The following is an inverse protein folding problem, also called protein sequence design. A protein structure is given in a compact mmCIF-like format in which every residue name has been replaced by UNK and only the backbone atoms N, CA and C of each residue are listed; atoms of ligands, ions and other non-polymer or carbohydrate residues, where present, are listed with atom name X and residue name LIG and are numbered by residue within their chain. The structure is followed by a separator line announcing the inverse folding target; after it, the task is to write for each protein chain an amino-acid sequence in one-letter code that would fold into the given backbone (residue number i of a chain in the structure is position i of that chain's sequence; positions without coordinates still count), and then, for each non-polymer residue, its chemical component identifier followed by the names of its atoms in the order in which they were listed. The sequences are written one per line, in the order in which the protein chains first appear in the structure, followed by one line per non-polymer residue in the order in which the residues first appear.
data_IF_855300804605
#
_entry.id   IF_855300804605
#
_cell.length_a   1.000
_cell.length_b   1.000
_cell.length_c   1.000
_cell.angle_alpha   90.00
_cell.angle_beta   90.00
_cell.angle_gamma   90.00
#
_symmetry.space_group_name_H-M   'P 1'
#
loop_
_entity.id
_entity.type
_entity.pdbx_description
1 polymer ?
#
# COMPACT_ATOMS: atom_id res chain seq x y z
N UNK A 1 7.29 3.20 -0.61
CA UNK A 1 6.78 2.27 0.46
C UNK A 1 7.27 3.05 1.83
N UNK A 2 6.73 3.90 2.67
CA UNK A 2 6.92 5.09 3.61
C UNK A 2 6.35 4.31 4.94
N UNK A 3 6.88 2.71 4.79
CA UNK A 3 6.84 2.12 6.81
C UNK A 3 8.02 2.57 6.87
N UNK A 4 7.83 2.55 8.46
CA UNK A 4 9.08 3.14 9.57
C UNK A 4 9.31 2.33 10.56
N UNK A 5 10.75 1.54 11.11
CA UNK A 5 10.67 0.72 11.66
C UNK A 5 11.80 1.26 12.26
N UNK A 6 12.75 0.56 12.98
CA UNK A 6 14.10 0.77 13.81
C UNK A 6 15.15 0.80 12.60
N UNK A 7 14.76 0.39 11.86
CA UNK A 7 15.95 0.41 10.59
C UNK A 7 15.69 2.06 10.21
N UNK A 8 14.66 2.86 10.16
CA UNK A 8 14.14 4.12 9.42
C UNK A 8 13.23 3.86 8.21
N UNK A 9 12.72 4.98 7.23
CA UNK A 9 11.67 4.63 6.21
C UNK A 9 12.22 3.07 5.40
N UNK A 10 11.30 3.28 5.04
CA UNK A 10 12.02 2.02 4.12
C UNK A 10 12.37 2.09 2.43
N UNK A 11 11.55 3.65 1.74
CA UNK A 11 11.69 4.33 1.05
C UNK A 11 11.13 3.19 -0.32
N UNK A 12 10.84 2.03 -0.68
CA UNK A 12 11.16 0.70 -1.50
C UNK A 12 9.87 1.18 -2.72
N UNK A 13 10.06 1.21 -3.44
CA UNK A 13 8.80 1.27 -4.65
C UNK A 13 7.98 0.36 -4.72
N UNK A 14 6.52 0.42 -4.19
CA UNK A 14 5.81 -0.59 -4.09
C UNK A 14 4.37 -0.12 -4.66
N UNK A 15 3.56 -1.24 -5.18
CA UNK A 15 1.80 -1.03 -5.90
C UNK A 15 1.27 -1.53 -5.15
N UNK A 16 0.04 -1.43 -5.14
CA UNK A 16 -1.26 -1.99 -4.98
C UNK A 16 -1.41 -3.03 -5.22
N UNK A 17 -0.47 -3.77 -5.50
CA UNK A 17 -0.99 -5.80 -5.33
C UNK A 17 -1.06 -6.40 -3.74
N UNK A 18 -1.81 -7.01 -3.41
CA UNK A 18 -1.93 -7.49 -1.81
C UNK A 18 -1.17 -8.40 -1.96
N UNK A 19 -0.43 -9.67 -2.92
CA UNK A 19 0.37 -10.53 -2.92
C UNK A 19 1.87 -10.00 -2.61
N UNK A 20 1.93 -9.30 -3.56
CA UNK A 20 3.72 -8.40 -3.23
C UNK A 20 3.54 -7.51 -1.83
N UNK A 21 2.57 -6.94 -1.93
CA UNK A 21 2.54 -6.14 -0.79
C UNK A 21 2.88 -7.21 0.58
N UNK A 22 1.75 -7.96 1.08
CA UNK A 22 1.76 -8.91 2.23
C UNK A 22 3.35 -9.51 2.24
N UNK A 23 3.51 -10.04 0.73
CA UNK A 23 5.27 -10.62 0.60
C UNK A 23 6.20 -9.77 1.49
N UNK A 24 5.76 -8.22 1.02
CA UNK A 24 7.01 -7.01 1.03
C UNK A 24 6.79 -7.06 2.49
N UNK A 25 5.61 -6.50 3.01
CA UNK A 25 5.75 -6.47 4.40
C UNK A 25 6.27 -7.92 5.72
N UNK A 26 6.24 -9.01 5.18
CA UNK A 26 6.90 -10.39 6.12
C UNK A 26 8.04 -10.11 5.57
N UNK A 27 8.71 -9.82 4.69
CA UNK A 27 10.24 -9.78 4.71
C UNK A 27 10.74 -8.78 4.79
N UNK A 28 10.67 -7.48 4.63
CA UNK A 28 11.35 -6.48 4.72
C UNK A 28 10.54 -5.68 6.10
N UNK A 29 9.98 -5.92 6.71
CA UNK A 29 8.95 -5.73 8.30
C UNK A 29 9.15 -6.37 9.48
N UNK A 30 9.52 -7.23 8.97
CA UNK A 30 9.07 -8.51 9.69
C UNK A 30 7.86 -8.55 10.63
N UNK A 31 6.80 -8.50 9.39
CA UNK A 31 5.25 -8.66 9.72
C UNK A 31 4.67 -9.63 9.55
N UNK A 32 5.32 -10.88 10.41
CA UNK A 32 4.87 -11.96 10.07
C UNK A 32 4.16 -12.92 11.70
N UNK A 33 3.87 -14.30 12.06
CA UNK A 33 3.01 -14.38 12.66
C UNK A 33 1.61 -15.12 12.07
N UNK A 34 0.42 -15.43 13.19
CA UNK A 34 -0.80 -15.89 12.99
C UNK A 34 -1.49 -14.60 12.59
N UNK A 35 -2.90 -14.35 11.85
CA UNK A 35 -3.57 -13.60 10.99
C UNK A 35 -4.53 -12.83 12.13
N UNK A 36 -4.77 -13.98 13.59
CA UNK A 36 -5.66 -13.13 14.58
C UNK A 36 -4.39 -12.12 15.32
N UNK A 37 -2.99 -12.42 15.07
CA UNK A 37 -2.37 -11.49 15.73
C UNK A 37 -2.72 -10.10 15.40
N UNK A 38 -2.38 -9.12 16.67
CA UNK A 38 -2.48 -7.65 16.36
C UNK A 38 -1.31 -7.23 15.97
N UNK A 39 -1.38 -5.93 15.21
CA UNK A 39 -0.10 -5.41 14.42
C UNK A 39 -0.42 -3.92 14.22
N UNK A 40 0.37 -3.54 14.84
CA UNK A 40 -0.04 -1.86 14.37
C UNK A 40 0.72 -1.36 12.98
N UNK A 41 0.19 -0.64 12.37
CA UNK A 41 0.82 -0.39 10.77
C UNK A 41 1.34 0.99 11.44
N UNK A 42 2.80 0.31 11.27
CA UNK A 42 3.90 1.71 10.66
C UNK A 42 4.40 2.54 10.09
N UNK A 43 3.15 2.92 8.75
CA UNK A 43 3.42 3.78 7.98
C UNK A 43 3.20 5.40 8.29
N UNK A 44 4.04 6.05 8.02
CA UNK A 44 4.45 7.15 8.16
C UNK A 44 3.32 7.87 8.61
N UNK A 45 2.82 8.07 9.37
CA UNK A 45 1.77 9.03 10.22
C UNK A 45 0.26 8.26 10.18
N UNK A 46 0.67 6.84 10.39
CA UNK A 46 -0.29 5.86 10.92
C UNK A 46 -0.07 5.68 11.84
N UNK A 47 -1.38 5.41 13.03
CA UNK A 47 -1.53 5.04 14.12
C UNK A 47 -2.53 3.48 14.50
N UNK A 48 -2.88 3.21 13.17
CA UNK A 48 -4.05 2.04 13.12
C UNK A 48 -3.41 0.92 13.63
N UNK A 49 -4.09 -0.09 14.55
CA UNK A 49 -3.76 -1.30 15.11
C UNK A 49 -4.74 -2.33 14.71
N UNK A 50 -4.53 -3.46 13.83
CA UNK A 50 -5.56 -4.57 13.14
C UNK A 50 -4.89 -5.90 13.41
N UNK A 51 -6.03 -6.54 13.30
CA UNK A 51 -5.20 -8.10 13.05
C UNK A 51 -4.38 -8.38 11.79
N UNK A 52 -3.02 -8.92 11.96
CA UNK A 52 -2.58 -9.33 10.98
C UNK A 52 -3.87 -9.33 9.50
N UNK A 53 -4.10 -10.36 9.27
CA UNK A 53 -4.85 -10.59 8.28
C UNK A 53 -5.69 -9.49 7.46
N UNK A 54 -5.44 -8.62 8.05
CA UNK A 54 -6.17 -7.36 7.74
C UNK A 54 -5.30 -6.24 7.08
N UNK A 55 -3.83 -6.33 7.82
CA UNK A 55 -2.73 -5.23 7.57
C UNK A 55 -2.65 -4.91 6.26
N UNK A 56 -2.32 -6.14 5.85
CA UNK A 56 -2.15 -5.74 4.32
C UNK A 56 -3.43 -4.82 3.27
N UNK A 57 -4.29 -5.30 3.68
CA UNK A 57 -5.75 -4.81 3.21
C UNK A 57 -5.49 -3.18 3.36
N UNK A 58 -5.33 -3.36 4.95
CA UNK A 58 -5.25 -1.69 5.03
C UNK A 58 -4.22 -0.66 4.60
N UNK A 59 -3.24 -1.20 4.16
CA UNK A 59 -1.92 -0.81 3.87
C UNK A 59 -2.20 -0.76 2.07
N UNK A 60 -3.01 -1.64 1.51
CA UNK A 60 -3.06 -1.08 0.18
C UNK A 60 -4.03 -0.39 -0.20
N UNK A 61 -5.04 0.00 0.84
CA UNK A 61 -6.08 0.72 0.71
C UNK A 61 -5.98 2.08 0.83
N UNK A 62 -5.37 2.29 2.42
CA UNK A 62 -4.87 3.48 2.91
C UNK A 62 -3.99 3.92 2.41
N UNK A 63 -2.84 3.37 1.91
CA UNK A 63 -1.47 4.23 1.77
C UNK A 63 -0.82 4.30 0.76
N UNK A 64 -1.11 2.74 -0.09
CA UNK A 64 -1.03 2.73 -1.39
C UNK A 64 -1.92 3.03 -2.15
N UNK A 65 -3.05 3.93 -2.03
CA UNK A 65 -4.09 4.36 -2.49
C UNK A 65 -4.09 4.27 -4.31
N UNK A 66 -4.31 3.27 -4.63
CA UNK A 66 -4.75 3.31 -5.99
C UNK A 66 -5.19 4.21 -6.57
N UNK A 67 -4.87 5.57 -6.45
CA UNK A 67 -5.44 6.84 -7.41
C UNK A 67 -4.23 6.42 -8.49
N UNK A 68 -4.48 5.49 -9.70
CA UNK A 68 -3.74 5.82 -11.00
C UNK A 68 -3.89 6.95 -11.42
N UNK A 69 -2.82 7.92 -11.94
CA UNK A 69 -2.86 9.23 -12.25
C UNK A 69 -2.31 9.08 -13.55
N UNK A 70 -3.48 10.46 -14.25
CA UNK A 70 -3.20 10.47 -15.72
C UNK A 70 -1.73 10.86 -15.80
N UNK A 71 -1.19 10.88 -16.82
CA UNK A 71 0.33 11.11 -17.22
C UNK A 71 0.01 12.56 -17.75
N UNK A 72 -1.08 12.64 -18.48
CA UNK A 72 -1.27 13.70 -19.56
C UNK A 72 -2.18 14.90 -18.88
N UNK A 73 -3.58 14.71 -17.83
CA UNK A 73 -3.97 15.66 -17.18
C UNK A 73 -4.05 15.37 -15.57
N UNK A 74 -3.01 14.67 -14.98
CA UNK A 74 -2.60 14.94 -14.00
C UNK A 74 -3.72 14.36 -12.39
N UNK A 75 -4.70 13.76 -13.36
CA UNK A 75 -6.19 13.15 -13.06
C UNK A 75 -6.22 11.83 -12.33
N UNK A 76 -5.97 12.25 -10.88
CA UNK A 76 -6.30 11.07 -9.76
C UNK A 76 -7.76 10.02 -9.83
N UNK A 77 -7.33 8.96 -9.97
CA UNK A 77 -8.26 7.39 -9.75
C UNK A 77 -8.35 6.39 -9.17
N UNK A 78 -9.28 6.29 -8.06
CA UNK A 78 -9.31 5.48 -6.70
C UNK A 78 -8.85 3.98 -7.44
N UNK A 79 -8.92 3.86 -8.77
CA UNK A 79 -9.00 2.59 -9.47
C UNK A 79 -8.32 2.35 -10.44
N UNK A 80 -7.26 1.17 -10.61
CA UNK A 80 -6.61 1.10 -11.68
C UNK A 80 -6.89 1.32 -13.01
N UNK A 81 -8.51 0.35 -13.20
CA UNK A 81 -9.09 0.30 -14.37
C UNK A 81 -10.00 1.04 -15.19
N UNK A 82 -9.98 2.05 -13.93
CA UNK A 82 -11.06 3.59 -14.65
C UNK A 82 -10.02 4.36 -14.84
N UNK A 83 -8.85 4.35 -14.54
CA UNK A 83 -7.41 5.50 -14.86
C UNK A 83 -6.96 4.65 -16.30
N UNK A 84 -7.07 3.68 -16.42
CA UNK A 84 -6.45 3.01 -17.66
C UNK A 84 -8.00 3.21 -18.75
N UNK A 85 -8.95 3.34 -18.23
CA UNK A 85 -10.08 3.89 -19.29
C UNK A 85 -9.36 5.88 -19.59
N UNK A 86 -9.21 5.82 -18.86
CA UNK A 86 -9.22 7.64 -18.90
C UNK A 86 -7.96 7.91 -19.62
N UNK A 87 -6.80 7.05 -19.70
CA UNK A 87 -5.80 7.35 -20.17
C UNK A 87 -5.43 6.91 -21.99
N UNK A 88 -6.36 5.85 -21.68
CA UNK A 88 -6.67 5.77 -23.71
C UNK A 88 -7.70 7.18 -24.16
N UNK A 89 -8.48 7.82 -23.42
CA UNK A 89 -9.03 9.32 -24.01
C UNK A 89 -8.32 10.35 -23.96
N UNK A 90 -7.21 10.37 -22.44
CA UNK A 90 -6.30 11.64 -22.42
C UNK A 90 -5.09 11.90 -23.44
N UNK A 91 -4.75 10.69 -24.25
CA UNK A 91 -3.99 11.11 -25.46
C UNK A 91 -4.80 12.46 -26.27
#
# INVERSE_FOLDING_TARGET
CQWTDEHGTCNMNVFGDRVWMSHHLSRRHNVVGHEKSQRACLWQGCTDTMNKGSLTRHVVSRHLRAGASCGFCSKVYSRADVARRHTKKCK
#
